data_IF_084466518683
#
_entry.id   IF_084466518683
#
_cell.length_a   1.000
_cell.length_b   1.000
_cell.length_c   1.000
_cell.angle_alpha   90.00
_cell.angle_beta   90.00
_cell.angle_gamma   90.00
#
_symmetry.space_group_name_H-M   'P 1'
#
loop_
_entity.id
_entity.type
_entity.pdbx_description
1 polymer ?
#
# COMPACT_ATOMS: atom_id res chain seq x y z
N UNK A 1 55.57 -19.19 20.54
CA UNK A 1 55.71 -17.46 20.38
C UNK A 1 55.50 -16.96 19.50
N UNK A 2 55.16 -15.56 19.68
CA UNK A 2 55.16 -14.94 18.61
C UNK A 2 56.36 -14.02 17.56
N UNK A 3 56.12 -13.53 16.38
CA UNK A 3 56.59 -12.27 15.91
C UNK A 3 56.51 -11.94 14.45
N UNK A 4 55.59 -11.17 14.05
CA UNK A 4 55.54 -10.36 12.54
C UNK A 4 56.62 -10.21 11.81
N UNK A 5 56.25 -10.12 10.76
CA UNK A 5 56.98 -9.18 9.07
C UNK A 5 56.05 -8.54 8.69
N UNK A 6 55.88 -7.15 8.97
CA UNK A 6 55.22 -6.07 8.31
C UNK A 6 56.15 -6.01 7.10
N UNK A 7 55.09 -5.34 5.65
CA UNK A 7 55.98 -4.47 5.10
C UNK A 7 54.65 -3.97 4.48
N UNK A 8 54.56 -2.60 4.50
CA UNK A 8 54.11 -1.69 3.70
C UNK A 8 54.38 -1.37 2.56
N UNK A 9 53.54 -1.27 1.06
CA UNK A 9 54.28 -0.19 0.28
C UNK A 9 52.73 0.32 -0.10
N UNK A 10 53.21 2.16 0.49
CA UNK A 10 52.27 3.18 -0.55
C UNK A 10 52.27 2.84 -1.80
N UNK A 11 51.63 3.17 -2.69
CA UNK A 11 51.31 4.20 -3.72
C UNK A 11 49.99 4.87 -3.96
N UNK A 12 50.04 6.29 -3.88
CA UNK A 12 49.28 7.11 -4.28
C UNK A 12 48.54 7.27 -5.66
N UNK A 13 47.60 7.66 -6.42
CA UNK A 13 47.04 8.12 -7.52
C UNK A 13 45.63 9.00 -7.72
N UNK A 14 46.64 10.24 -8.24
CA UNK A 14 45.93 11.37 -8.30
C UNK A 14 44.45 11.82 -9.23
N UNK A 15 43.78 12.49 -8.18
CA UNK A 15 42.23 13.20 -8.62
C UNK A 15 42.40 13.50 -10.35
N UNK A 16 41.23 13.64 -10.85
CA UNK A 16 40.81 14.32 -12.12
C UNK A 16 39.37 14.37 -12.52
N UNK A 17 38.96 15.50 -12.01
CA UNK A 17 37.80 16.30 -12.24
C UNK A 17 37.84 16.94 -13.79
N UNK A 18 36.86 16.38 -14.19
CA UNK A 18 36.02 16.79 -14.97
C UNK A 18 34.92 17.22 -15.60
N UNK A 19 33.90 17.81 -14.79
CA UNK A 19 32.53 17.64 -15.60
C UNK A 19 32.07 17.49 -16.77
N UNK A 20 30.73 16.82 -16.64
CA UNK A 20 29.47 16.81 -18.12
C UNK A 20 28.57 16.53 -17.07
N UNK A 21 27.89 17.92 -17.13
CA UNK A 21 26.32 17.52 -17.37
C UNK A 21 25.51 16.74 -17.24
N UNK A 22 24.71 16.93 -15.96
CA UNK A 22 23.22 16.17 -15.70
C UNK A 22 22.43 16.62 -16.94
N UNK A 23 22.24 16.16 -17.95
CA UNK A 23 21.07 16.25 -18.94
C UNK A 23 20.46 15.66 -18.19
N UNK A 24 19.18 16.05 -18.30
CA UNK A 24 18.09 15.72 -17.48
C UNK A 24 17.14 14.78 -18.83
N UNK A 25 17.80 13.39 -18.77
CA UNK A 25 17.41 12.60 -19.51
C UNK A 25 15.98 12.40 -18.34
N UNK A 26 14.76 12.40 -19.37
CA UNK A 26 13.19 11.84 -19.05
C UNK A 26 13.21 10.13 -19.27
N UNK A 27 13.81 9.37 -18.22
CA UNK A 27 14.09 8.13 -18.66
C UNK A 27 12.42 7.85 -18.33
N UNK A 28 11.47 7.34 -19.27
CA UNK A 28 10.58 6.89 -19.38
C UNK A 28 10.27 5.69 -17.86
N UNK A 29 9.76 6.64 -16.90
CA UNK A 29 9.01 5.74 -15.88
C UNK A 29 7.94 4.92 -16.05
N UNK A 30 8.26 3.64 -15.55
CA UNK A 30 7.31 2.66 -15.62
C UNK A 30 6.19 2.54 -15.56
N UNK A 31 5.38 2.79 -17.26
CA UNK A 31 3.89 2.85 -17.35
C UNK A 31 3.68 1.84 -15.83
N UNK A 32 2.29 1.49 -15.77
CA UNK A 32 1.48 1.32 -14.94
C UNK A 32 1.37 0.82 -13.22
N UNK A 33 2.41 1.74 -12.43
CA UNK A 33 2.28 1.93 -11.12
C UNK A 33 2.36 3.09 -10.43
N UNK A 34 2.42 4.07 -11.51
CA UNK A 34 2.67 5.94 -10.38
C UNK A 34 1.70 6.52 -10.98
N UNK A 35 0.30 6.10 -11.21
CA UNK A 35 -0.74 7.14 -11.56
C UNK A 35 -1.73 7.96 -10.47
N UNK A 36 -1.46 8.87 -10.39
CA UNK A 36 -2.15 10.07 -8.88
C UNK A 36 -3.38 9.36 -9.09
N UNK A 37 -4.07 9.39 -9.46
CA UNK A 37 -5.92 8.84 -9.60
C UNK A 37 -5.87 7.25 -9.41
N UNK A 38 -5.03 6.43 -9.54
CA UNK A 38 -4.87 4.96 -9.10
C UNK A 38 -5.04 4.89 -7.37
N UNK A 39 -4.05 5.79 -7.17
CA UNK A 39 -3.86 5.71 -5.41
C UNK A 39 -4.98 6.82 -4.87
N UNK A 40 -5.19 7.86 -5.29
CA UNK A 40 -6.52 8.00 -4.86
C UNK A 40 -7.65 7.14 -4.62
N UNK A 41 -8.03 6.92 -5.75
CA UNK A 41 -9.16 5.60 -5.88
C UNK A 41 -9.19 4.55 -4.78
N UNK A 42 -7.32 3.81 -5.20
CA UNK A 42 -7.47 3.32 -3.79
C UNK A 42 -7.73 3.71 -2.14
N UNK A 43 -6.98 5.03 -2.03
CA UNK A 43 -7.51 5.07 -0.87
C UNK A 43 -8.81 5.64 -0.70
N UNK A 44 -9.87 5.88 -0.94
CA UNK A 44 -11.32 6.19 -1.37
C UNK A 44 -11.52 4.85 -1.13
N UNK A 45 -11.52 3.69 -2.07
CA UNK A 45 -11.90 2.31 -1.89
C UNK A 45 -11.99 1.75 -0.45
N UNK A 46 -10.46 2.47 0.31
CA UNK A 46 -9.94 1.74 1.38
C UNK A 46 -10.52 2.67 3.02
N UNK A 47 -10.56 3.61 2.60
CA UNK A 47 -11.40 4.68 3.82
C UNK A 47 -13.32 4.41 3.75
N UNK A 48 -13.67 4.52 2.44
CA UNK A 48 -15.25 4.47 2.31
C UNK A 48 -15.71 3.30 1.81
N UNK A 49 -15.20 2.16 1.13
CA UNK A 49 -15.90 1.15 0.80
C UNK A 49 -15.71 -0.01 1.53
N UNK A 50 -14.86 -0.49 2.18
CA UNK A 50 -13.75 -1.58 2.70
C UNK A 50 -14.52 -1.72 3.73
N UNK A 51 -15.00 -0.71 4.98
CA UNK A 51 -15.21 -0.69 6.19
C UNK A 51 -16.88 -0.94 5.93
N UNK A 52 -17.57 -0.56 5.27
CA UNK A 52 -18.91 -1.09 5.19
C UNK A 52 -18.65 -2.23 4.24
N UNK A 53 -18.01 -2.80 3.40
CA UNK A 53 -18.20 -4.03 2.88
C UNK A 53 -17.60 -5.48 4.07
N UNK A 54 -17.18 -4.95 4.98
CA UNK A 54 -16.89 -5.66 6.56
C UNK A 54 -17.89 -5.97 6.96
N UNK A 55 -18.33 -4.39 7.65
CA UNK A 55 -19.54 -5.08 8.47
C UNK A 55 -20.61 -5.60 7.40
N UNK A 56 -21.15 -6.01 6.70
CA UNK A 56 -22.12 -7.11 5.88
C UNK A 56 -21.21 -8.14 5.93
N UNK A 57 -19.64 -8.24 5.67
CA UNK A 57 -19.42 -9.49 6.10
C UNK A 57 -19.49 -9.84 7.00
N UNK A 58 -19.72 -9.38 8.11
CA UNK A 58 -19.65 -9.96 9.59
C UNK A 58 -20.80 -10.37 9.62
N UNK A 59 -22.26 -9.83 9.21
CA UNK A 59 -23.03 -10.16 9.18
C UNK A 59 -23.51 -11.42 8.92
N UNK A 60 -22.91 -11.83 7.32
CA UNK A 60 -22.92 -12.88 7.09
C UNK A 60 -21.98 -14.63 7.65
N UNK A 61 -21.24 -14.02 8.40
CA UNK A 61 -20.54 -14.62 9.29
C UNK A 61 -21.37 -15.45 10.40
N UNK A 62 -21.98 -15.25 11.06
CA UNK A 62 -23.27 -15.15 11.62
C UNK A 62 -23.96 -16.80 10.94
N UNK A 63 -24.00 -17.01 9.59
CA UNK A 63 -24.75 -17.07 9.12
C UNK A 63 -24.39 -18.79 8.48
N UNK A 64 -22.59 -18.67 8.25
CA UNK A 64 -22.16 -19.68 7.90
C UNK A 64 -21.77 -20.59 8.91
N UNK A 65 -22.06 -22.04 8.51
CA UNK A 65 -21.74 -22.82 9.26
C UNK A 65 -19.99 -23.25 9.47
N UNK A 66 -20.31 -23.47 10.61
CA UNK A 66 -18.50 -24.33 11.27
C UNK A 66 -17.75 -24.72 9.91
N UNK A 67 -18.16 -25.63 9.22
CA UNK A 67 -17.69 -26.53 8.24
C UNK A 67 -17.55 -25.33 7.16
N UNK A 68 -18.07 -24.32 6.44
CA UNK A 68 -17.85 -23.95 5.74
C UNK A 68 -16.88 -22.39 5.90
N UNK A 69 -16.92 -21.95 6.93
CA UNK A 69 -15.78 -21.28 7.67
C UNK A 69 -14.73 -21.63 7.69
N UNK A 70 -14.25 -22.95 8.57
CA UNK A 70 -13.24 -23.38 7.97
C UNK A 70 -12.78 -23.85 6.45
N UNK A 71 -13.28 -24.64 5.62
CA UNK A 71 -13.18 -24.37 4.21
C UNK A 71 -12.49 -22.76 3.50
N UNK A 72 -13.55 -22.11 3.90
CA UNK A 72 -13.04 -20.16 3.35
C UNK A 72 -11.35 -20.36 4.36
N UNK A 73 -11.58 -20.73 5.19
CA UNK A 73 -9.85 -20.67 5.52
C UNK A 73 -8.86 -20.98 5.14
N UNK A 74 -8.98 -22.48 4.39
CA UNK A 74 -8.24 -23.55 3.90
C UNK A 74 -8.14 -22.55 2.37
N UNK A 75 -8.98 -22.05 1.71
CA UNK A 75 -9.45 -21.65 0.30
C UNK A 75 -8.68 -19.85 0.24
N UNK A 76 -8.38 -19.49 1.21
CA UNK A 76 -7.97 -18.20 1.76
C UNK A 76 -6.14 -18.25 1.67
N UNK A 77 -5.77 -19.34 2.32
CA UNK A 77 -4.58 -19.63 2.74
C UNK A 77 -3.87 -20.46 1.26
N UNK A 78 -4.61 -21.20 0.47
CA UNK A 78 -4.25 -21.68 -0.83
C UNK A 78 -4.12 -20.65 -1.73
N UNK A 79 -5.00 -19.56 -1.77
CA UNK A 79 -4.92 -18.49 -2.82
C UNK A 79 -3.14 -17.51 -2.52
N UNK A 80 -3.73 -17.38 -0.92
CA UNK A 80 -1.61 -16.46 -0.63
C UNK A 80 -1.46 -17.57 -0.37
N UNK A 81 -0.35 -18.38 -0.54
CA UNK A 81 0.41 -19.10 -1.16
C UNK A 81 0.56 -19.10 -2.63
N UNK A 82 -0.82 -19.21 -3.72
CA UNK A 82 -0.51 -19.29 -4.82
C UNK A 82 0.40 -17.34 -4.86
N UNK A 83 -0.42 -16.57 -5.15
CA UNK A 83 -0.21 -15.28 -4.83
C UNK A 83 1.35 -15.22 -4.34
N UNK A 84 2.25 -15.72 -3.15
CA UNK A 84 3.08 -15.44 -3.07
C UNK A 84 4.00 -16.24 -3.94
N UNK A 85 3.96 -17.37 -4.35
CA UNK A 85 4.74 -17.48 -5.71
C UNK A 85 5.25 -17.16 -6.56
N UNK A 86 3.65 -16.42 -7.07
CA UNK A 86 3.27 -15.48 -8.00
C UNK A 86 4.45 -14.42 -7.62
N UNK A 87 4.65 -13.87 -6.57
CA UNK A 87 5.08 -12.79 -6.20
C UNK A 87 6.66 -13.36 -6.26
N UNK A 88 7.36 -14.14 -5.58
CA UNK A 88 8.64 -14.76 -6.13
C UNK A 88 8.64 -14.92 -7.66
N UNK A 89 7.96 -16.00 -8.34
CA UNK A 89 8.46 -15.40 -9.50
C UNK A 89 8.81 -14.42 -10.43
N UNK A 90 7.62 -13.41 -10.14
CA UNK A 90 7.94 -12.67 -10.65
C UNK A 90 8.89 -11.31 -9.98
N UNK A 91 9.46 -11.45 -8.80
CA UNK A 91 10.42 -10.95 -8.66
C UNK A 91 11.90 -11.60 -9.44
N UNK A 92 11.68 -13.03 -9.79
CA UNK A 92 12.99 -13.33 -10.53
C UNK A 92 13.33 -13.19 -11.66
N UNK A 93 11.81 -12.85 -12.06
CA UNK A 93 12.14 -12.17 -13.66
C UNK A 93 12.50 -10.47 -13.43
N UNK A 94 12.94 -10.18 -12.71
CA UNK A 94 13.12 -8.64 -12.66
C UNK A 94 14.62 -8.71 -13.06
N UNK A 95 14.98 -7.82 -14.15
CA UNK A 95 15.95 -7.29 -14.45
C UNK A 95 17.24 -6.90 -13.46
N UNK A 96 18.31 -7.26 -12.84
CA UNK A 96 18.75 -6.64 -12.33
C UNK A 96 19.24 -5.24 -12.74
N UNK A 97 19.50 -3.78 -12.02
CA UNK A 97 19.20 -3.08 -11.59
C UNK A 97 20.23 -1.85 -13.24
N UNK A 98 21.08 -2.83 -13.19
CA UNK A 98 22.21 -2.45 -14.20
C UNK A 98 21.83 -2.51 -15.57
N UNK A 99 20.79 -2.99 -15.98
CA UNK A 99 20.42 -3.70 -17.05
C UNK A 99 19.29 -2.93 -18.08
N UNK A 100 19.23 -1.65 -17.53
CA UNK A 100 17.91 -0.61 -18.13
C UNK A 100 17.45 -0.57 -19.43
N UNK A 101 18.25 -1.01 -20.55
CA UNK A 101 18.34 -0.75 -21.84
C UNK A 101 18.05 -2.52 -22.65
N UNK A 102 17.97 -3.40 -21.83
CA UNK A 102 17.93 -5.24 -22.30
C UNK A 102 16.32 -5.14 -22.84
N UNK A 103 16.21 -5.91 -23.81
CA UNK A 103 14.84 -6.50 -23.86
C UNK A 103 14.89 -7.38 -23.01
N UNK A 104 13.22 -7.68 -22.31
CA UNK A 104 12.86 -8.23 -21.53
C UNK A 104 13.15 -9.94 -22.20
N UNK A 105 14.07 -10.67 -21.30
CA UNK A 105 14.27 -11.91 -21.77
C UNK A 105 12.73 -12.66 -22.32
N UNK A 106 13.35 -13.82 -23.35
CA UNK A 106 12.01 -14.54 -23.22
C UNK A 106 12.00 -15.54 -22.39
N UNK A 107 10.72 -15.77 -21.66
CA UNK A 107 10.24 -16.37 -20.76
C UNK A 107 11.35 -18.51 -20.76
N UNK A 108 11.46 -19.01 -19.89
CA UNK A 108 12.37 -20.22 -20.18
C UNK A 108 10.84 -21.12 -19.88
N UNK A 109 10.94 -22.43 -20.62
CA UNK A 109 9.51 -23.38 -21.21
C UNK A 109 9.04 -23.84 -19.31
N UNK A 110 10.24 -23.66 -18.05
CA UNK A 110 10.10 -23.89 -16.64
C UNK A 110 9.16 -22.67 -16.46
N UNK A 111 9.44 -21.51 -16.75
CA UNK A 111 9.29 -20.40 -16.40
C UNK A 111 7.09 -20.51 -16.73
N UNK A 112 7.21 -20.43 -17.93
CA UNK A 112 6.18 -20.62 -18.70
C UNK A 112 5.15 -21.95 -17.74
N UNK A 113 5.69 -23.16 -17.95
CA UNK A 113 5.16 -23.89 -16.86
C UNK A 113 4.87 -23.14 -15.48
N UNK A 114 5.57 -22.91 -14.86
CA UNK A 114 4.87 -22.88 -13.83
C UNK A 114 4.20 -21.11 -13.32
N UNK A 115 3.64 -20.85 -14.67
CA UNK A 115 2.95 -19.63 -14.64
C UNK A 115 1.52 -20.18 -14.81
N UNK A 116 1.68 -21.25 -15.56
CA UNK A 116 0.39 -21.80 -16.45
C UNK A 116 -0.06 -22.56 -14.60
N UNK A 117 0.80 -23.24 -13.98
CA UNK A 117 0.68 -24.03 -12.87
C UNK A 117 -0.35 -22.89 -11.85
N UNK A 118 0.26 -21.76 -11.61
CA UNK A 118 0.15 -20.82 -10.63
C UNK A 118 -1.31 -20.54 -11.38
N UNK A 119 -1.91 -20.11 -12.67
CA UNK A 119 -3.48 -19.81 -13.15
C UNK A 119 -4.09 -20.76 -12.58
N UNK A 120 -3.53 -22.23 -12.92
CA UNK A 120 -4.59 -23.37 -13.35
C UNK A 120 -4.88 -23.46 -11.24
N UNK A 121 -3.72 -23.16 -10.63
CA UNK A 121 -3.96 -23.34 -8.97
C UNK A 121 -5.66 -22.42 -8.51
N UNK A 122 -5.43 -20.95 -8.62
CA UNK A 122 -5.71 -20.36 -8.48
C UNK A 122 -7.36 -20.65 -8.87
N UNK A 123 -7.26 -20.67 -10.90
CA UNK A 123 -8.44 -21.06 -11.01
C UNK A 123 -9.05 -22.11 -10.04
N UNK A 124 -9.01 -23.24 -9.97
CA UNK A 124 -9.32 -24.52 -9.29
C UNK A 124 -9.93 -23.90 -7.89
N UNK A 125 -8.96 -23.21 -6.88
CA UNK A 125 -9.70 -22.36 -5.38
C UNK A 125 -10.66 -21.77 -5.87
N UNK A 126 -10.39 -20.58 -6.62
CA UNK A 126 -12.07 -20.18 -6.93
C UNK A 126 -12.82 -20.15 -7.45
N UNK A 127 -12.73 -21.63 -8.33
CA UNK A 127 -14.27 -22.13 -9.05
C UNK A 127 -14.85 -23.15 -7.15
N UNK A 128 -14.04 -23.80 -6.66
CA UNK A 128 -14.21 -24.19 -5.33
C UNK A 128 -15.01 -23.28 -4.17
N UNK A 129 -14.32 -22.10 -4.28
CA UNK A 129 -14.87 -20.80 -3.44
C UNK A 129 -16.34 -20.55 -4.33
N UNK A 130 -16.46 -20.40 -5.31
CA UNK A 130 -17.83 -20.05 -6.39
C UNK A 130 -19.05 -21.18 -5.87
N UNK A 131 -18.60 -22.67 -6.07
CA UNK A 131 -19.25 -23.95 -5.62
C UNK A 131 -20.09 -23.53 -4.00
N UNK A 132 -18.76 -23.48 -3.44
CA UNK A 132 -19.13 -22.53 -1.77
C UNK A 132 -20.16 -21.29 -1.81
N UNK A 133 -19.98 -20.41 -2.55
CA UNK A 133 -20.77 -19.05 -2.85
C UNK A 133 -21.93 -19.60 -3.17
N UNK A 134 -22.32 -19.97 -3.99
CA UNK A 134 -23.88 -20.62 -4.68
C UNK A 134 -24.72 -20.79 -3.10
N UNK A 135 -24.16 -21.40 -2.72
CA UNK A 135 -25.01 -21.59 -0.87
C UNK A 135 -25.63 -20.92 -0.54
N UNK A 136 -24.78 -19.54 -0.32
CA UNK A 136 -25.43 -18.35 -0.01
C UNK A 136 -25.14 -17.43 -0.57
N UNK A 137 -25.51 -17.43 -2.08
CA UNK A 137 -26.41 -16.60 -3.17
C UNK A 137 -27.19 -15.61 -3.06
N UNK A 138 -27.96 -16.11 -1.92
CA UNK A 138 -29.06 -15.47 -1.65
C UNK A 138 -28.92 -14.24 -0.59
N UNK A 139 -28.17 -14.66 0.41
CA UNK A 139 -28.04 -14.25 1.32
C UNK A 139 -27.12 -12.55 1.37
N UNK A 140 -25.88 -12.95 0.45
CA UNK A 140 -25.11 -12.45 -0.30
C UNK A 140 -25.67 -11.18 -0.92
N UNK A 141 -26.59 -11.64 -1.59
CA UNK A 141 -27.49 -10.20 -2.36
C UNK A 141 -28.28 -9.45 -1.88
N UNK A 142 -28.98 -10.22 -0.26
CA UNK A 142 -29.56 -9.48 0.33
C UNK A 142 -28.89 -7.87 1.41
N UNK A 143 -27.78 -8.61 1.22
CA UNK A 143 -27.11 -7.66 2.19
C UNK A 143 -25.96 -7.09 0.91
N UNK A 144 -26.25 -7.02 -0.36
CA UNK A 144 -25.75 -6.33 -1.16
C UNK A 144 -26.76 -5.34 -1.26
N UNK A 145 -27.93 -5.57 -1.73
CA UNK A 145 -28.94 -4.68 -1.55
C UNK A 145 -29.30 -3.82 -0.37
N UNK A 146 -28.36 -4.25 0.89
CA UNK A 146 -28.87 -3.26 1.99
C UNK A 146 -27.76 -1.94 1.87
N UNK A 147 -26.96 -2.01 1.28
CA UNK A 147 -26.13 -1.04 0.80
C UNK A 147 -26.14 -0.16 -0.36
N UNK A 148 -27.08 -0.34 -1.25
CA UNK A 148 -27.05 -0.16 -2.41
C UNK A 148 -27.04 1.42 -2.99
N UNK A 149 -27.67 2.37 -1.52
CA UNK A 149 -27.64 3.34 -1.77
C UNK A 149 -25.82 4.27 -1.54
N UNK A 150 -25.12 2.93 -0.83
CA UNK A 150 -23.59 3.30 -0.46
C UNK A 150 -23.13 3.09 -2.43
N UNK A 151 -23.52 1.96 -2.90
CA UNK A 151 -22.90 1.72 -3.73
C UNK A 151 -22.79 3.42 -5.17
N UNK A 152 -24.19 3.24 -5.17
CA UNK A 152 -24.08 4.16 -6.16
C UNK A 152 -23.71 5.20 -5.46
N UNK A 153 -22.75 5.99 -4.76
CA UNK A 153 -22.40 6.93 -4.21
C UNK A 153 -21.03 6.61 -4.44
N UNK A 154 -20.91 5.63 -4.38
CA UNK A 154 -19.21 5.14 -4.16
C UNK A 154 -18.89 4.66 -5.84
N UNK A 155 -19.40 4.61 -6.86
CA UNK A 155 -19.53 4.54 -7.69
C UNK A 155 -19.68 6.11 -8.70
N UNK A 156 -20.53 6.97 -8.00
CA UNK A 156 -20.16 8.63 -8.38
C UNK A 156 -19.01 9.06 -7.87
N UNK A 157 -18.56 8.65 -6.88
CA UNK A 157 -17.02 8.88 -6.13
C UNK A 157 -15.84 8.89 -6.75
N UNK A 158 -15.80 7.70 -7.36
CA UNK A 158 -14.83 6.86 -8.65
C UNK A 158 -14.72 7.28 -9.37
N UNK A 159 -15.94 7.48 -10.29
CA UNK A 159 -15.91 8.26 -11.61
C UNK A 159 -15.60 9.72 -11.16
N UNK A 160 -16.01 10.63 -10.62
CA UNK A 160 -15.05 11.95 -10.16
C UNK A 160 -13.91 11.99 -10.38
N UNK A 161 -13.17 10.51 -8.83
CA UNK A 161 -11.75 10.54 -9.09
C UNK A 161 -11.22 10.46 -10.41
N UNK A 162 -11.74 9.51 -11.41
CA UNK A 162 -11.30 9.29 -12.56
C UNK A 162 -11.24 10.51 -13.34
N UNK A 163 -12.31 11.47 -13.34
CA UNK A 163 -12.22 12.67 -14.19
C UNK A 163 -11.27 13.46 -13.57
N UNK A 164 -11.16 13.98 -12.41
CA UNK A 164 -10.05 14.28 -11.93
C UNK A 164 -8.90 14.20 -13.03
N UNK A 165 -8.22 13.04 -12.83
CA UNK A 165 -6.96 12.50 -13.34
C UNK A 165 -7.15 12.40 -15.42
N UNK A 166 -8.20 12.72 -15.90
CA UNK A 166 -8.56 12.31 -17.47
C UNK A 166 -7.99 13.49 -17.95
N UNK A 167 -6.56 13.41 -19.02
CA UNK A 167 -6.19 14.36 -19.72
C UNK A 167 -7.30 14.90 -20.93
N UNK A 168 -6.55 16.58 -21.01
CA UNK A 168 -7.74 17.22 -21.78
C UNK A 168 -7.83 16.49 -23.00
N UNK A 169 -7.22 16.06 -23.76
CA UNK A 169 -7.62 15.45 -25.24
C UNK A 169 -8.36 14.17 -25.19
N UNK A 170 -9.23 13.94 -24.16
CA UNK A 170 -9.06 12.00 -23.91
C UNK A 170 -10.78 12.34 -23.47
N UNK A 171 -11.34 13.25 -23.32
CA UNK A 171 -13.05 13.53 -22.41
C UNK A 171 -13.84 13.06 -23.31
N UNK A 172 -14.02 13.04 -24.66
CA UNK A 172 -15.25 12.30 -25.02
C UNK A 172 -15.18 10.80 -25.51
N UNK A 173 -13.79 10.58 -25.96
CA UNK A 173 -13.51 8.92 -26.48
C UNK A 173 -12.85 7.95 -25.42
N UNK A 174 -12.79 8.65 -23.97
CA UNK A 174 -12.92 7.58 -23.14
C UNK A 174 -13.81 6.77 -22.40
N UNK A 175 -15.15 8.09 -22.79
CA UNK A 175 -16.48 7.50 -21.94
C UNK A 175 -16.89 6.86 -22.94
N UNK A 176 -16.34 6.56 -23.73
CA UNK A 176 -17.16 5.53 -24.99
C UNK A 176 -16.01 4.31 -25.05
N UNK A 177 -15.08 4.27 -24.65
CA UNK A 177 -13.89 3.37 -24.40
C UNK A 177 -14.17 2.45 -23.26
N UNK A 178 -15.05 3.13 -22.05
CA UNK A 178 -15.47 2.47 -20.80
C UNK A 178 -16.36 1.48 -21.22
N UNK A 179 -16.86 1.68 -22.36
CA UNK A 179 -18.37 0.87 -22.86
C UNK A 179 -18.60 -0.51 -23.14
N UNK A 180 -16.56 -1.08 -23.62
CA UNK A 180 -16.55 -2.23 -24.11
C UNK A 180 -15.54 -3.20 -23.42
N UNK A 181 -16.29 -3.71 -22.08
CA UNK A 181 -15.50 -4.99 -21.62
C UNK A 181 -14.81 -5.04 -20.34
N UNK A 182 -14.53 -4.06 -19.56
CA UNK A 182 -13.47 -4.00 -18.75
C UNK A 182 -13.37 -3.15 -17.41
N UNK A 183 -14.37 -2.83 -17.23
CA UNK A 183 -14.70 -1.76 -15.30
C UNK A 183 -16.09 -1.55 -15.30
N UNK A 184 -17.17 -2.74 -15.64
CA UNK A 184 -18.56 -2.12 -15.30
C UNK A 184 -18.54 -3.05 -13.68
N UNK A 185 -17.85 -3.20 -13.03
CA UNK A 185 -17.67 -3.58 -11.66
C UNK A 185 -16.79 -2.63 -10.86
N UNK A 186 -17.62 -1.54 -10.38
CA UNK A 186 -16.98 -0.77 -9.35
C UNK A 186 -16.69 -1.25 -8.07
N UNK A 187 -17.61 -0.21 -6.99
CA UNK A 187 -17.50 -1.57 -5.73
C UNK A 187 -18.30 -2.44 -5.43
N UNK A 188 -19.06 -2.67 -6.75
CA UNK A 188 -20.15 -3.58 -6.78
C UNK A 188 -19.45 -5.08 -7.17
N UNK A 189 -18.12 -5.02 -7.57
CA UNK A 189 -16.92 -6.26 -7.38
C UNK A 189 -17.00 -6.94 -5.85
N UNK A 190 -17.04 -6.26 -4.80
CA UNK A 190 -16.83 -6.73 -3.75
C UNK A 190 -18.08 -7.54 -2.88
N UNK A 191 -19.12 -7.42 -3.99
CA UNK A 191 -20.24 -8.06 -3.35
C UNK A 191 -20.56 -9.18 -4.16
N UNK A 192 -19.53 -9.60 -5.02
CA UNK A 192 -19.25 -11.19 -5.91
C UNK A 192 -19.78 -12.31 -5.11
N UNK A 193 -20.21 -12.77 -5.02
CA UNK A 193 -19.98 -13.97 -3.69
C UNK A 193 -19.22 -14.78 -3.78
N UNK A 194 -18.14 -15.12 -4.69
CA UNK A 194 -17.35 -15.81 -4.41
C UNK A 194 -16.09 -15.16 -3.80
N UNK A 195 -16.04 -13.30 -4.26
CA UNK A 195 -15.18 -12.52 -3.87
C UNK A 195 -15.45 -11.87 -2.38
N UNK A 196 -16.89 -12.04 -1.97
CA UNK A 196 -16.93 -11.69 -0.88
C UNK A 196 -16.63 -12.53 0.09
N UNK A 197 -17.24 -14.08 -0.02
CA UNK A 197 -16.81 -15.01 0.92
C UNK A 197 -15.36 -15.34 0.91
N UNK A 198 -14.51 -14.81 0.35
CA UNK A 198 -12.74 -14.74 0.52
C UNK A 198 -12.38 -13.64 1.47
N UNK A 199 -13.55 -12.42 1.10
CA UNK A 199 -12.90 -11.62 1.96
C UNK A 199 -13.27 -11.70 3.63
N UNK A 200 -11.90 -12.07 4.47
CA UNK A 200 -11.63 -12.03 5.90
C UNK A 200 -12.05 -11.13 6.77
N UNK A 201 -13.73 -10.78 7.48
CA UNK A 201 -13.97 -9.48 8.24
C UNK A 201 -12.84 -9.75 9.22
N UNK A 202 -12.06 -10.34 10.09
CA UNK A 202 -11.33 -10.75 11.13
C UNK A 202 -9.66 -10.47 10.37
N UNK A 203 -9.13 -9.80 9.07
CA UNK A 203 -8.04 -9.60 8.67
C UNK A 203 -7.80 -7.77 9.35
N UNK A 204 -6.19 -7.97 9.87
CA UNK A 204 -6.17 -6.94 11.01
C UNK A 204 -6.30 -6.06 9.56
N UNK A 205 -6.78 -4.79 10.10
CA UNK A 205 -7.17 -3.26 9.46
C UNK A 205 -5.69 -2.76 9.54
N UNK A 206 -5.32 -2.22 8.74
CA UNK A 206 -4.08 -1.38 8.77
C UNK A 206 -3.66 -0.57 9.67
N UNK A 207 -5.16 -0.01 10.87
CA UNK A 207 -5.08 0.36 12.07
C UNK A 207 -4.46 -0.28 13.05
N UNK A 208 -4.82 -2.17 12.81
CA UNK A 208 -4.58 -3.02 13.84
C UNK A 208 -3.01 -3.61 13.59
N UNK A 209 -2.83 -2.96 12.09
CA UNK A 209 -1.33 -3.87 12.11
C UNK A 209 -0.32 -2.68 12.31
N UNK A 210 -0.94 -1.50 12.09
CA UNK A 210 -0.45 -0.05 13.17
C UNK A 210 -0.23 -0.01 14.21
N UNK A 211 -1.36 -1.07 15.04
CA UNK A 211 -1.36 -0.92 16.77
C UNK A 211 -0.58 -2.19 16.87
N UNK A 212 -0.40 -3.28 16.40
CA UNK A 212 0.67 -4.49 16.23
C UNK A 212 1.90 -4.01 16.17
N UNK A 213 2.24 -2.61 15.45
CA UNK A 213 3.37 -2.10 14.85
C UNK A 213 3.85 -0.80 15.24
N UNK A 214 3.36 -0.50 16.58
CA UNK A 214 3.76 1.01 16.96
C UNK A 214 3.25 2.24 15.76
N UNK A 215 2.56 2.42 14.98
CA UNK A 215 2.26 3.39 14.20
C UNK A 215 0.97 4.03 13.72
N UNK A 216 0.88 4.95 15.46
CA UNK A 216 -0.19 5.75 15.35
C UNK A 216 -0.17 7.25 14.78
N UNK A 217 0.75 7.73 13.85
CA UNK A 217 1.18 8.80 13.56
C UNK A 217 0.91 9.09 12.17
N UNK A 218 0.45 10.22 11.91
CA UNK A 218 0.41 10.89 10.39
C UNK A 218 0.90 11.94 10.25
N UNK A 219 0.93 11.81 8.72
CA UNK A 219 1.31 13.32 8.52
C UNK A 219 0.95 14.33 7.63
N UNK A 220 0.41 15.62 7.66
CA UNK A 220 -0.16 16.21 6.40
C UNK A 220 -0.07 17.49 5.91
N UNK A 221 0.44 18.05 5.01
CA UNK A 221 0.40 17.49 3.79
C UNK A 221 1.61 17.06 3.74
N UNK A 222 1.36 15.63 2.97
CA UNK A 222 3.08 15.06 2.03
C UNK A 222 2.52 15.00 1.24
N UNK A 223 3.06 15.21 0.40
CA UNK A 223 4.18 16.43 0.38
C UNK A 223 3.95 17.64 1.18
N UNK A 224 4.72 18.42 2.18
CA UNK A 224 4.58 19.09 3.00
C UNK A 224 5.72 20.44 2.01
N UNK A 225 5.24 22.00 2.47
CA UNK A 225 5.84 23.28 1.64
C UNK A 225 6.18 24.08 2.94
N UNK A 226 5.49 24.36 3.43
CA UNK A 226 5.61 25.33 4.71
C UNK A 226 5.62 25.01 6.38
N UNK A 227 4.48 23.84 5.98
CA UNK A 227 3.91 24.01 7.00
C UNK A 227 3.70 22.00 6.89
N UNK A 228 3.55 21.37 8.50
CA UNK A 228 3.23 20.14 8.30
C UNK A 228 2.58 19.45 10.04
N UNK A 229 1.63 19.10 9.31
CA UNK A 229 0.92 18.81 10.58
C UNK A 229 1.27 17.04 11.41
N UNK A 230 1.54 16.68 12.22
CA UNK A 230 1.30 15.91 12.67
C UNK A 230 0.53 14.77 13.60
N UNK A 231 -0.19 14.48 13.21
CA UNK A 231 -1.25 13.52 14.32
C UNK A 231 -0.65 12.59 14.96
N UNK A 232 -0.81 11.92 15.93
CA UNK A 232 -0.81 10.92 16.76
C UNK A 232 -1.47 10.24 18.09
N UNK A 233 -1.20 9.24 18.37
CA UNK A 233 -2.43 8.76 19.24
C UNK A 233 -0.90 8.83 20.61
N UNK A 234 -1.45 9.00 21.96
CA UNK A 234 -1.09 8.57 22.98
C UNK A 234 -1.24 7.57 23.73
N UNK A 235 -1.17 6.56 23.98
CA UNK A 235 -1.56 5.15 24.85
C UNK A 235 -1.89 5.47 26.41
N UNK A 236 -1.06 6.35 26.78
CA UNK A 236 -0.95 6.50 28.24
C UNK A 236 -0.65 7.65 28.43
N UNK A 237 -1.19 8.62 29.68
CA UNK A 237 -1.03 10.20 29.55
C UNK A 237 0.44 9.76 30.08
N UNK A 238 1.15 11.09 29.78
CA UNK A 238 2.73 11.22 30.11
C UNK A 238 3.46 11.80 29.64
N UNK A 239 4.94 12.29 29.32
CA UNK A 239 5.99 12.59 28.61
C UNK A 239 5.98 12.48 27.16
N UNK A 240 5.87 13.03 26.52
CA UNK A 240 5.69 13.30 25.05
C UNK A 240 6.65 13.84 24.47
N UNK A 241 8.22 13.17 23.32
CA UNK A 241 8.68 14.07 22.73
C UNK A 241 9.29 13.71 21.35
N UNK A 242 9.21 14.64 20.46
CA UNK A 242 9.09 14.56 19.30
C UNK A 242 10.57 15.17 18.65
N UNK A 243 10.99 14.63 17.98
CA UNK A 243 12.04 15.00 16.94
C UNK A 243 12.47 15.00 15.33
N UNK A 244 12.35 15.99 14.79
CA UNK A 244 12.78 16.28 13.69
C UNK A 244 14.16 15.16 12.70
N UNK A 245 13.79 14.40 12.46
CA UNK A 245 15.25 13.72 11.38
C UNK A 245 15.63 13.92 9.77
N UNK A 246 16.94 13.97 10.11
CA UNK A 246 17.01 13.95 8.63
C UNK A 246 16.92 12.43 7.86
N UNK A 247 17.35 12.39 6.26
CA UNK A 247 17.31 10.85 5.74
C UNK A 247 18.33 10.35 6.42
N UNK A 248 18.94 10.47 6.54
CA UNK A 248 20.31 9.43 7.41
C UNK A 248 20.03 9.27 8.94
N UNK A 249 19.18 9.69 9.59
CA UNK A 249 18.34 9.41 10.56
C UNK A 249 18.99 10.33 11.96
N UNK A 250 19.67 11.52 11.26
CA UNK A 250 20.41 12.68 12.49
C UNK A 250 19.17 13.73 12.79
N UNK A 251 19.30 13.77 14.27
CA UNK A 251 18.22 14.78 14.66
C UNK A 251 18.52 16.34 13.83
N UNK A 252 18.03 16.80 13.28
CA UNK A 252 17.68 18.11 13.07
C UNK A 252 17.64 19.24 14.02
N UNK A 253 16.03 18.98 14.75
CA UNK A 253 15.54 19.16 15.66
C UNK A 253 14.41 18.67 16.61
N UNK A 254 14.68 19.38 17.90
CA UNK A 254 13.76 18.62 18.80
C UNK A 254 12.26 19.47 18.97
N UNK A 255 11.33 19.69 18.08
CA UNK A 255 10.13 20.10 17.82
C UNK A 255 9.13 20.48 18.77
N UNK A 256 8.83 18.90 19.92
CA UNK A 256 8.74 19.07 21.04
C UNK A 256 9.29 18.03 22.27
N UNK A 257 9.27 18.54 23.35
CA UNK A 257 10.73 17.85 24.46
C UNK A 257 10.01 18.04 25.15
N UNK A 258 9.56 16.84 25.98
CA UNK A 258 8.55 16.10 27.11
C UNK A 258 7.78 16.27 27.87
N UNK A 259 6.77 17.12 26.50
CA UNK A 259 5.37 17.87 27.71
C UNK A 259 4.36 16.56 27.62
N UNK A 260 4.11 16.99 28.68
CA UNK A 260 2.75 16.08 29.25
C UNK A 260 1.77 16.20 28.37
N UNK A 261 1.19 15.06 27.78
CA UNK A 261 -0.24 15.12 27.37
C UNK A 261 -0.82 13.74 27.81
N UNK A 262 -2.61 13.83 27.74
CA UNK A 262 -3.25 13.25 28.09
C UNK A 262 -3.65 12.01 26.85
N UNK A 263 -4.11 10.49 27.40
CA UNK A 263 -4.30 9.40 26.74
C UNK A 263 -5.30 10.26 25.48
N UNK A 264 -4.93 9.74 24.20
CA UNK A 264 -5.87 10.32 23.06
C UNK A 264 -5.22 10.82 21.85
N UNK A 265 -6.07 11.36 20.93
CA UNK A 265 -5.13 11.80 19.64
C UNK A 265 -4.65 12.81 20.08
N UNK A 266 -3.72 13.47 19.24
CA UNK A 266 -3.01 14.78 19.33
C UNK A 266 -2.33 15.09 18.36
N UNK A 267 -2.49 16.43 17.78
CA UNK A 267 -1.93 16.83 16.42
C UNK A 267 -0.91 17.98 16.79
N UNK A 268 0.31 18.07 16.39
CA UNK A 268 1.74 19.35 16.26
C UNK A 268 1.41 19.98 14.96
N UNK A 269 1.54 20.82 14.65
CA UNK A 269 1.85 21.68 13.59
C UNK A 269 3.36 22.27 13.89
N UNK A 270 4.03 21.67 12.74
CA UNK A 270 5.51 21.84 12.62
C UNK A 270 5.92 22.91 11.46
N UNK A 271 6.75 24.15 11.39
CA UNK A 271 6.88 24.88 9.99
C UNK A 271 8.05 23.79 9.92
N UNK A 272 7.97 23.65 8.46
CA UNK A 272 9.05 23.04 7.94
C UNK A 272 9.76 23.86 6.58
N UNK A 273 9.24 24.87 6.18
CA UNK A 273 9.63 25.93 5.18
C UNK A 273 11.15 26.01 5.34
N UNK A 274 11.63 26.16 6.03
CA UNK A 274 13.21 26.44 6.09
C UNK A 274 14.10 25.11 5.75
N UNK A 275 13.10 23.87 5.59
CA UNK A 275 14.13 22.61 5.24
C UNK A 275 14.47 22.47 4.05
N UNK A 276 15.56 22.30 2.97
CA UNK A 276 15.62 21.73 1.44
C UNK A 276 14.33 20.55 0.94
N UNK A 277 14.07 20.39 0.45
CA UNK A 277 13.24 19.54 -0.64
C UNK A 277 13.71 18.57 -0.66
N UNK A 278 13.26 17.56 0.02
CA UNK A 278 13.61 16.01 0.69
C UNK A 278 13.01 14.83 1.33
N UNK A 279 13.49 14.17 2.09
CA UNK A 279 12.67 13.24 2.86
C UNK A 279 13.46 13.19 4.26
N UNK A 280 12.15 13.50 5.33
CA UNK A 280 12.18 13.59 6.96
C UNK A 280 11.68 12.95 7.67
N UNK A 281 11.89 12.66 8.66
CA UNK A 281 10.89 11.80 9.54
C UNK A 281 10.79 12.46 10.86
N UNK A 282 9.63 12.21 11.48
CA UNK A 282 9.13 12.35 12.84
C UNK A 282 9.69 11.43 13.51
N UNK A 283 10.72 11.34 15.20
CA UNK A 283 10.56 10.62 16.00
C UNK A 283 9.65 11.10 16.90
N UNK A 284 8.52 9.76 17.42
CA UNK A 284 8.16 10.55 18.67
C UNK A 284 8.02 9.39 19.86
N UNK A 285 8.46 10.31 20.70
CA UNK A 285 9.09 8.83 22.54
C UNK A 285 8.01 9.11 23.02
N UNK A 286 7.49 8.07 23.37
CA UNK A 286 6.39 8.43 24.64
C UNK A 286 6.93 7.18 25.82
N UNK A 287 6.48 7.30 26.88
CA UNK A 287 6.51 6.05 28.21
C UNK A 287 6.17 4.46 27.42
N UNK A 288 5.64 4.56 26.40
CA UNK A 288 5.36 3.30 26.02
C UNK A 288 6.34 2.91 24.90
N UNK A 289 6.86 3.69 24.26
CA UNK A 289 7.94 3.28 23.10
C UNK A 289 8.71 4.14 22.20
N UNK A 290 9.47 4.40 20.91
CA UNK A 290 9.14 5.08 20.05
C UNK A 290 8.68 4.83 18.85
N UNK A 291 8.28 5.62 18.29
CA UNK A 291 7.32 5.62 16.66
C UNK A 291 7.81 6.30 15.82
N UNK A 292 8.51 6.14 14.63
CA UNK A 292 9.05 6.94 13.42
C UNK A 292 8.27 7.41 12.23
N UNK A 293 7.92 8.28 11.45
CA UNK A 293 7.04 9.09 10.50
C UNK A 293 7.98 9.71 9.47
N UNK A 294 7.46 9.23 8.25
CA UNK A 294 8.22 9.55 7.39
C UNK A 294 7.47 10.37 6.29
N UNK A 295 8.22 11.69 5.88
CA UNK A 295 7.59 13.04 5.16
C UNK A 295 8.56 13.15 4.26
N UNK A 296 7.37 13.65 3.06
CA UNK A 296 8.37 14.62 2.19
C UNK A 296 8.20 16.23 2.07
N UNK A 297 9.47 16.39 2.04
CA UNK A 297 9.51 18.40 2.15
C UNK A 297 9.81 18.90 0.32
N UNK A 298 8.73 19.41 -0.01
CA UNK A 298 8.73 20.20 -1.06
C UNK A 298 9.16 21.52 -1.58
#
# INVERSE_FOLDING_TARGET
MKINLFKTLTLTLFVLLSGLSSQAQEGVQGRWGNKPGRKEAAAYVRQNVLPVVRQQRLKLEEQLSAADKSQLATYRTQLQQVRERGKALRQSLRPAAAAANTPRAALTDAQKQQLQQLRTESRAAMLNVAQLAQKYDANISKLAQEVEPQKAKWTADLQAIAGKYAPASDQPNQLARTGKGRHKNGAGRFFRPAVFLLMDPNAPQQSDRAERLGADSNVYPNPAVVTSQLEYSVKKAGPVTIDLLDSRGNTLRTVQQSQQQEKGPQTLSVNVGDLPSGTYYYKITTRAGSETKRFVKQ
#
